data_IF_988058534630
#
_entry.id   IF_988058534630
#
_cell.length_a   1.000
_cell.length_b   1.000
_cell.length_c   1.000
_cell.angle_alpha   90.00
_cell.angle_beta   90.00
_cell.angle_gamma   90.00
#
_symmetry.space_group_name_H-M   'P 1'
#
loop_
_entity.id
_entity.type
_entity.pdbx_description
1 polymer ?
#
# COMPACT_ATOMS: atom_id res chain seq x y z
N UNK A 1 6.26 -23.11 20.92
CA UNK A 1 6.48 -22.54 20.70
C UNK A 1 6.61 -21.48 19.79
N UNK A 2 6.42 -21.64 19.85
CA UNK A 2 6.29 -20.53 19.80
C UNK A 2 6.09 -19.39 19.26
N UNK A 3 6.21 -19.28 19.21
CA UNK A 3 5.96 -18.97 18.72
C UNK A 3 6.06 -17.39 18.25
N UNK A 4 6.56 -17.02 18.32
CA UNK A 4 6.76 -16.32 18.17
C UNK A 4 6.63 -15.51 17.15
N UNK A 5 6.88 -16.01 16.68
CA UNK A 5 6.80 -15.50 15.53
C UNK A 5 5.49 -14.89 15.50
N UNK A 6 5.31 -14.13 16.30
CA UNK A 6 4.38 -13.03 16.68
C UNK A 6 4.54 -11.58 16.22
N UNK A 7 5.89 -11.36 15.78
CA UNK A 7 6.00 -10.62 14.84
C UNK A 7 5.30 -10.17 13.92
N UNK A 8 4.15 -9.57 13.09
CA UNK A 8 3.48 -9.47 11.87
C UNK A 8 4.26 -8.38 11.21
N UNK A 9 4.48 -8.53 10.15
CA UNK A 9 5.26 -8.12 9.52
C UNK A 9 3.92 -6.89 8.34
N UNK A 10 4.22 -5.61 8.34
CA UNK A 10 3.28 -4.79 7.46
C UNK A 10 3.85 -4.12 6.66
N UNK A 11 3.66 -3.81 5.33
CA UNK A 11 3.72 -3.13 4.43
C UNK A 11 2.52 -2.35 4.14
N UNK A 12 3.14 -1.08 3.08
CA UNK A 12 1.81 0.27 3.09
C UNK A 12 1.93 0.10 1.39
N UNK A 13 0.61 1.06 1.68
CA UNK A 13 0.44 1.33 0.00
C UNK A 13 -0.31 2.56 0.05
N UNK A 14 0.09 3.49 -0.47
CA UNK A 14 -0.34 4.79 -0.75
C UNK A 14 -0.79 5.20 -1.76
N UNK A 15 -1.99 5.67 -1.91
CA UNK A 15 -3.28 5.64 -3.01
C UNK A 15 -4.36 6.50 -2.30
N UNK A 16 -4.84 7.26 -4.02
CA UNK A 16 -5.60 8.15 -3.46
C UNK A 16 -6.74 7.29 -2.97
N UNK A 17 -8.08 8.06 -2.47
CA UNK A 17 -9.29 8.01 -2.01
C UNK A 17 -10.27 7.30 -2.81
N UNK A 18 -10.21 7.96 -4.30
CA UNK A 18 -11.35 7.16 -4.76
C UNK A 18 -10.47 5.86 -5.69
N UNK A 19 -9.32 5.73 -6.14
CA UNK A 19 -9.12 4.42 -6.61
C UNK A 19 -9.14 3.39 -5.66
N UNK A 20 -9.05 3.86 -4.25
CA UNK A 20 -9.34 2.45 -3.30
C UNK A 20 -10.86 2.16 -3.11
N UNK A 21 -11.72 3.43 -3.51
CA UNK A 21 -12.71 2.74 -3.18
C UNK A 21 -13.86 2.15 -4.35
N UNK A 22 -13.12 2.48 -5.25
CA UNK A 22 -13.31 1.66 -6.65
C UNK A 22 -12.81 -0.26 -6.29
N UNK A 23 -12.04 0.30 -5.77
CA UNK A 23 -11.13 -1.66 -5.55
C UNK A 23 -12.15 -2.32 -4.85
N UNK A 24 -12.42 -1.60 -3.51
CA UNK A 24 -13.50 -2.09 -2.73
C UNK A 24 -14.73 -2.53 -3.20
N UNK A 25 -15.02 -1.45 -3.82
CA UNK A 25 -16.16 -2.48 -4.79
C UNK A 25 -16.07 -3.10 -5.48
N UNK A 26 -15.24 -3.66 -6.10
CA UNK A 26 -14.88 -4.58 -7.15
C UNK A 26 -14.13 -5.58 -6.33
N UNK A 27 -13.97 -5.28 -5.56
CA UNK A 27 -13.22 -6.30 -4.46
C UNK A 27 -11.84 -6.71 -4.78
N UNK A 28 -11.52 -6.20 -5.38
CA UNK A 28 -9.53 -6.51 -6.05
C UNK A 28 -9.19 -5.24 -6.17
N UNK A 29 -7.69 -5.06 -6.33
CA UNK A 29 -7.12 -3.70 -6.41
C UNK A 29 -6.20 -4.33 -6.79
N UNK A 30 -6.14 -3.63 -7.76
CA UNK A 30 -5.28 -4.00 -9.42
C UNK A 30 -3.63 -2.87 -9.52
N UNK A 31 -3.52 -2.18 -8.54
CA UNK A 31 -2.67 -1.12 -8.59
C UNK A 31 -3.46 0.22 -8.90
N UNK A 32 -2.51 1.04 -8.76
CA UNK A 32 -2.59 2.88 -8.86
C UNK A 32 -1.47 3.22 -9.69
N UNK A 33 -1.52 4.16 -10.69
CA UNK A 33 -0.58 5.24 -11.39
C UNK A 33 0.31 4.33 -11.93
N UNK A 34 1.53 4.11 -11.69
CA UNK A 34 2.77 3.48 -11.51
C UNK A 34 2.94 2.33 -11.70
N UNK A 35 1.91 1.91 -10.48
CA UNK A 35 1.96 0.37 -10.36
C UNK A 35 1.25 -0.34 -11.67
N UNK A 36 0.36 0.14 -12.67
CA UNK A 36 0.03 0.01 -13.71
C UNK A 36 1.03 -0.11 -14.62
N UNK A 37 1.80 1.27 -14.83
CA UNK A 37 2.56 1.44 -15.62
C UNK A 37 3.83 0.26 -15.86
N UNK A 38 3.95 -0.41 -14.40
CA UNK A 38 5.15 -0.98 -14.49
C UNK A 38 4.48 -2.43 -14.52
N UNK A 39 3.40 -2.76 -13.84
CA UNK A 39 3.17 -4.17 -14.20
C UNK A 39 3.06 -4.55 -13.04
N UNK A 40 3.03 -4.28 -11.63
CA UNK A 40 3.08 -4.82 -10.04
C UNK A 40 2.89 -3.61 -9.34
N UNK A 41 2.38 -4.38 -8.07
CA UNK A 41 2.39 -3.23 -7.03
C UNK A 41 2.81 -2.66 -6.19
N UNK A 42 3.74 -1.27 -6.59
CA UNK A 42 4.45 -0.89 -5.17
C UNK A 42 4.01 -0.56 -3.72
N UNK A 43 5.02 -1.45 -2.66
CA UNK A 43 4.52 -0.78 -1.97
C UNK A 43 5.50 -0.55 -0.77
N UNK A 44 5.77 -0.18 0.62
CA UNK A 44 6.25 0.62 1.02
C UNK A 44 6.68 0.35 2.50
N UNK A 45 7.99 0.23 2.77
CA UNK A 45 8.05 0.15 4.61
C UNK A 45 7.72 1.13 5.32
N UNK A 46 7.28 0.96 6.90
CA UNK A 46 7.01 1.77 7.61
C UNK A 46 7.67 3.33 7.57
N UNK A 47 9.13 2.73 7.50
CA UNK A 47 10.51 3.32 7.60
C UNK A 47 10.25 4.58 6.26
N UNK A 48 10.06 3.89 4.55
CA UNK A 48 9.88 4.41 3.74
C UNK A 48 9.14 4.98 3.12
N UNK A 49 7.41 4.80 4.29
CA UNK A 49 6.09 5.32 3.25
C UNK A 49 5.92 6.99 3.52
N UNK A 50 7.03 7.42 4.09
CA UNK A 50 6.34 8.84 4.26
C UNK A 50 7.48 9.84 3.19
N UNK A 51 8.62 9.05 2.91
CA UNK A 51 9.84 9.38 2.21
C UNK A 51 9.14 9.32 0.70
N UNK A 52 8.46 8.00 0.52
CA UNK A 52 7.56 7.79 -0.95
C UNK A 52 6.38 8.66 -1.31
N UNK A 53 6.09 9.39 -0.09
CA UNK A 53 4.80 10.37 0.15
C UNK A 53 4.97 11.20 -0.39
N UNK A 54 6.47 11.87 -0.19
CA UNK A 54 6.83 12.79 -0.43
C UNK A 54 7.50 13.25 -1.43
N UNK A 55 8.18 12.06 -2.34
CA UNK A 55 8.67 12.11 -3.74
C UNK A 55 7.38 11.78 -4.75
N UNK A 56 6.37 11.14 -4.57
CA UNK A 56 5.88 10.57 -5.23
C UNK A 56 4.01 11.61 -5.56
N UNK A 57 3.89 11.58 -4.07
CA UNK A 57 2.37 12.08 -3.86
C UNK A 57 2.42 13.85 -3.34
N UNK A 58 3.48 14.53 -3.54
CA UNK A 58 3.35 15.65 -3.32
C UNK A 58 2.28 17.01 -4.17
N UNK A 59 1.50 17.32 -3.44
CA UNK A 59 0.13 18.00 -3.69
C UNK A 59 -1.08 16.93 -3.98
N UNK A 60 -0.99 16.29 -4.20
CA UNK A 60 -1.76 14.95 -3.87
C UNK A 60 -2.41 15.68 -2.87
N UNK A 61 -4.30 15.37 -2.94
CA UNK A 61 -5.31 15.51 -1.94
C UNK A 61 -5.72 13.97 -1.80
N UNK A 62 -6.40 13.93 -0.46
CA UNK A 62 -7.35 12.74 0.00
C UNK A 62 -6.49 11.36 -0.13
N UNK A 63 -4.87 11.38 0.19
CA UNK A 63 -4.49 10.19 -0.01
C UNK A 63 -4.70 9.09 1.48
N UNK A 64 -4.72 8.29 0.78
CA UNK A 64 -5.17 7.06 2.10
C UNK A 64 -3.38 6.11 2.10
N UNK A 65 -3.31 5.86 3.20
CA UNK A 65 -2.41 4.96 4.06
C UNK A 65 -2.91 3.58 4.54
N UNK A 66 -2.83 2.75 3.18
CA UNK A 66 -3.37 1.24 3.29
C UNK A 66 -2.12 0.51 4.02
N UNK A 67 -2.68 -0.11 5.20
CA UNK A 67 -1.77 -0.95 5.65
C UNK A 67 -2.09 -2.55 6.04
N UNK A 68 -1.27 -3.48 4.96
CA UNK A 68 -1.68 -4.58 4.53
C UNK A 68 -0.39 -5.50 5.26
N UNK A 69 -1.40 -6.77 5.56
CA UNK A 69 -0.89 -7.44 6.72
C UNK A 69 0.23 -8.44 5.46
N UNK A 70 1.52 -8.94 5.76
CA UNK A 70 2.23 -9.75 5.30
C UNK A 70 2.31 -11.09 5.77
N UNK A 71 1.07 -11.93 5.09
CA UNK A 71 1.43 -13.64 5.27
C UNK A 71 2.28 -14.14 4.71
N UNK A 72 2.74 -15.26 5.39
CA UNK A 72 3.88 -16.17 5.28
C UNK A 72 3.15 -17.50 4.94
N UNK A 73 3.09 -18.29 3.67
CA UNK A 73 2.44 -19.72 4.05
C UNK A 73 3.87 -20.24 3.85
#
# INVERSE_FOLDING_TARGET
MINQNNSKKYIYKICDQKTWEIAQKKGVFKGSGIDLTDGFIHFSTSEQVKETAKLHFKGVKNLLLIKVLLVQY
#
